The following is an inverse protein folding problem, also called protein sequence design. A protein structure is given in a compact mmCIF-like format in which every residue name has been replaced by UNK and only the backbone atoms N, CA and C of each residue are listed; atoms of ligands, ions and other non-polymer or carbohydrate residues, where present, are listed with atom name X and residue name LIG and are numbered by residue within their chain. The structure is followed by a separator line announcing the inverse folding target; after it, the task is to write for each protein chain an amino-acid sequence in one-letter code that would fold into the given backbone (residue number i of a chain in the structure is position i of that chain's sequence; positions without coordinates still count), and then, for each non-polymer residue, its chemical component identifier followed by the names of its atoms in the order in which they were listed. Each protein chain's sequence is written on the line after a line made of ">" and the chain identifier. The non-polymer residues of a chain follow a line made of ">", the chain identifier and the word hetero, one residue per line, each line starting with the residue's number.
data_IF_034570216144
#
_entry.id   IF_034570216144
#
_cell.length_a   1.000
_cell.length_b   1.000
_cell.length_c   1.000
_cell.angle_alpha   90.00
_cell.angle_beta   90.00
_cell.angle_gamma   90.00
#
_symmetry.space_group_name_H-M   'P 1'
#
loop_
_entity.id
_entity.type
_entity.pdbx_description
1 polymer ?
#
# COMPACT_ATOMS: atom_id res chain seq x y z
N UNK A 1 12.36 -8.08 25.01
CA UNK A 1 11.10 -8.08 24.47
C UNK A 1 11.71 -8.58 23.37
N UNK A 2 11.30 -9.90 22.43
CA UNK A 2 11.50 -9.71 20.76
C UNK A 2 9.85 -10.03 20.74
N UNK A 3 9.57 -9.13 19.81
CA UNK A 3 8.09 -8.57 18.63
C UNK A 3 7.92 -9.94 17.65
N UNK A 4 6.98 -10.42 17.77
CA UNK A 4 6.24 -11.35 16.39
C UNK A 4 6.85 -10.47 15.20
N UNK A 5 8.06 -11.10 14.34
CA UNK A 5 8.24 -10.65 13.03
C UNK A 5 7.44 -10.92 11.62
N UNK A 6 5.94 -11.79 12.11
CA UNK A 6 5.24 -11.67 11.17
C UNK A 6 4.03 -10.58 10.86
N UNK A 7 4.46 -9.83 9.51
CA UNK A 7 3.28 -8.60 8.99
C UNK A 7 3.49 -7.26 10.11
N UNK A 8 4.45 -7.45 10.90
CA UNK A 8 4.43 -6.49 11.70
C UNK A 8 3.38 -6.11 13.02
N UNK A 9 3.12 -7.39 13.52
CA UNK A 9 2.56 -8.12 14.52
C UNK A 9 3.02 -7.76 16.30
N UNK A 10 2.11 -6.93 17.02
CA UNK A 10 2.60 -6.52 18.17
C UNK A 10 2.81 -7.62 18.99
N UNK A 11 2.69 -8.16 18.72
CA UNK A 11 2.31 -9.79 20.25
C UNK A 11 3.88 -10.12 19.96
N UNK A 12 4.28 -10.23 21.23
CA UNK A 12 5.20 -10.97 21.46
C UNK A 12 5.97 -11.94 20.58
N UNK A 13 7.20 -12.80 20.68
CA UNK A 13 7.32 -13.58 19.99
C UNK A 13 7.49 -15.15 20.77
N UNK A 14 7.20 -16.22 20.54
CA UNK A 14 7.36 -17.29 21.35
C UNK A 14 9.03 -17.23 22.20
N UNK A 15 8.75 -17.77 23.81
CA UNK A 15 10.35 -17.86 24.22
C UNK A 15 11.13 -18.78 23.61
N UNK A 16 12.35 -18.84 23.07
CA UNK A 16 13.15 -19.67 22.38
C UNK A 16 13.20 -19.36 21.06
N UNK A 17 13.50 -20.13 20.26
CA UNK A 17 14.41 -19.93 18.76
C UNK A 17 13.42 -19.10 17.79
N UNK A 18 11.92 -18.99 18.36
CA UNK A 18 10.88 -18.88 17.51
C UNK A 18 10.50 -16.85 17.61
N UNK A 19 10.99 -16.49 16.26
CA UNK A 19 10.56 -15.78 15.32
C UNK A 19 9.10 -15.20 15.55
N UNK A 20 8.21 -15.58 16.10
CA UNK A 20 6.54 -15.54 15.41
C UNK A 20 5.60 -15.88 17.28
N UNK A 21 4.67 -14.97 17.37
CA UNK A 21 3.79 -15.12 18.28
C UNK A 21 3.37 -16.19 18.53
N UNK A 22 2.55 -16.95 19.46
CA UNK A 22 1.60 -18.06 18.84
C UNK A 22 0.63 -18.34 17.79
N UNK A 23 0.07 -16.81 17.99
CA UNK A 23 -1.00 -17.18 16.42
C UNK A 23 -0.21 -17.25 15.37
N UNK A 24 0.75 -17.07 15.39
CA UNK A 24 1.86 -17.03 13.83
C UNK A 24 2.83 -18.27 13.41
N UNK A 25 2.39 -19.06 15.01
CA UNK A 25 4.12 -20.39 14.69
C UNK A 25 3.88 -20.83 13.25
N UNK A 26 2.41 -21.08 12.88
CA UNK A 26 2.19 -22.02 11.77
C UNK A 26 2.19 -21.39 10.71
N UNK A 27 2.19 -20.19 10.63
CA UNK A 27 1.87 -19.46 9.48
C UNK A 27 3.67 -19.33 8.69
N UNK A 28 3.40 -19.61 7.59
CA UNK A 28 4.59 -19.29 6.48
C UNK A 28 4.54 -17.90 6.15
N UNK A 29 6.20 -17.43 6.30
CA UNK A 29 6.38 -15.85 5.75
C UNK A 29 7.03 -15.94 4.46
N UNK A 30 7.20 -14.97 3.31
CA UNK A 30 7.67 -15.12 2.07
C UNK A 30 9.36 -15.23 1.71
N UNK A 31 9.41 -15.87 1.42
CA UNK A 31 11.33 -16.36 1.30
C UNK A 31 12.63 -14.96 0.69
N UNK A 32 11.81 -14.07 0.48
CA UNK A 32 12.85 -13.03 0.45
C UNK A 32 12.89 -12.49 1.59
N UNK A 33 14.48 -12.30 1.75
CA UNK A 33 15.01 -11.45 3.11
C UNK A 33 14.32 -10.14 3.39
N UNK A 34 13.99 -10.00 4.89
CA UNK A 34 13.46 -9.11 5.29
C UNK A 34 11.79 -8.57 4.96
N UNK A 35 10.70 -10.08 4.25
CA UNK A 35 9.84 -9.94 4.25
C UNK A 35 8.87 -10.40 5.30
N UNK A 36 8.46 -9.85 6.00
CA UNK A 36 7.42 -10.33 7.01
C UNK A 36 6.17 -10.96 6.33
N UNK A 37 5.61 -10.62 5.29
CA UNK A 37 4.08 -11.06 4.74
C UNK A 37 4.30 -12.28 4.77
N UNK A 38 2.87 -12.92 4.97
CA UNK A 38 2.43 -14.17 4.75
C UNK A 38 2.43 -14.89 2.96
N UNK A 39 3.01 -16.36 2.67
CA UNK A 39 3.19 -16.88 1.90
C UNK A 39 1.65 -16.78 1.23
N UNK A 40 1.48 -16.80 -0.31
CA UNK A 40 0.49 -16.70 -0.47
C UNK A 40 0.23 -18.31 -1.68
N UNK A 41 1.65 -18.76 -2.79
CA UNK A 41 1.73 -19.63 -3.45
C UNK A 41 3.46 -19.56 -3.51
N UNK A 42 3.77 -20.59 -4.04
CA UNK A 42 5.28 -20.62 -4.38
C UNK A 42 6.50 -19.99 -3.59
N UNK A 43 6.23 -20.42 -2.04
CA UNK A 43 7.09 -19.39 -0.89
C UNK A 43 6.66 -18.02 -0.99
N UNK A 44 6.59 -17.80 -1.58
CA UNK A 44 5.76 -15.72 -1.93
C UNK A 44 4.84 -15.13 -1.43
N UNK A 45 4.97 -13.96 -1.09
CA UNK A 45 4.13 -13.16 -1.28
C UNK A 45 3.17 -12.64 -2.27
N UNK A 46 1.81 -12.17 -2.36
CA UNK A 46 1.38 -11.42 -3.23
C UNK A 46 2.23 -10.48 -3.80
N UNK A 47 2.84 -9.41 -2.80
CA UNK A 47 4.11 -8.48 -3.44
C UNK A 47 5.18 -9.26 -4.32
N UNK A 48 5.28 -10.29 -3.49
CA UNK A 48 6.74 -10.35 -4.36
C UNK A 48 6.58 -11.64 -5.01
N UNK A 49 5.46 -11.90 -6.24
CA UNK A 49 5.27 -12.85 -7.29
C UNK A 49 4.56 -14.17 -6.82
N UNK A 50 4.04 -13.71 -5.36
CA UNK A 50 2.87 -15.05 -5.09
C UNK A 50 1.75 -15.13 -5.68
N UNK A 51 1.00 -13.99 -6.76
CA UNK A 51 -0.17 -14.18 -7.66
C UNK A 51 0.45 -14.40 -8.79
N UNK A 52 -0.15 -14.76 -9.96
CA UNK A 52 0.43 -14.96 -11.49
C UNK A 52 0.16 -13.33 -12.19
N UNK A 53 1.24 -12.50 -12.81
CA UNK A 53 0.82 -11.06 -13.55
C UNK A 53 -0.12 -11.53 -14.51
N UNK A 54 -0.38 -10.23 -14.94
CA UNK A 54 -1.52 -9.93 -16.40
C UNK A 54 -0.51 -10.05 -17.56
N UNK A 55 -1.00 -10.77 -18.74
CA UNK A 55 -0.25 -11.55 -19.84
C UNK A 55 0.30 -10.11 -20.37
N UNK A 56 -0.66 -8.96 -20.30
CA UNK A 56 -0.52 -8.06 -21.25
C UNK A 56 0.98 -6.76 -20.66
N UNK A 57 1.70 -6.80 -21.69
CA UNK A 57 3.22 -6.17 -21.87
C UNK A 57 2.91 -5.10 -20.66
N UNK A 58 4.16 -4.85 -19.92
CA UNK A 58 4.21 -3.75 -18.78
C UNK A 58 3.24 -3.48 -18.06
N UNK A 59 1.87 -4.54 -18.33
CA UNK A 59 1.25 -4.23 -16.78
C UNK A 59 1.72 -5.10 -15.68
N UNK A 60 1.53 -3.91 -14.49
CA UNK A 60 2.08 -4.72 -12.74
C UNK A 60 0.85 -5.43 -12.26
N UNK A 61 -0.34 -5.47 -12.88
CA UNK A 61 -1.27 -5.78 -12.21
C UNK A 61 -1.26 -7.55 -11.77
N UNK A 62 -2.11 -8.05 -11.16
CA UNK A 62 -2.16 -9.01 -10.45
C UNK A 62 -3.37 -9.78 -10.99
N UNK A 63 -3.62 -11.23 -11.46
CA UNK A 63 -4.91 -11.75 -12.24
C UNK A 63 -5.73 -12.61 -10.96
N UNK A 64 -6.56 -12.41 -10.87
CA UNK A 64 -7.56 -13.14 -9.69
C UNK A 64 -7.77 -14.71 -10.20
N UNK A 65 -7.81 -14.53 -11.51
CA UNK A 65 -7.26 -16.37 -12.59
C UNK A 65 -7.32 -15.86 -14.04
N UNK A 66 -7.31 -17.25 -14.53
CA UNK A 66 -6.71 -17.33 -16.19
C UNK A 66 -5.29 -16.03 -16.60
N UNK A 67 -5.86 -15.68 -17.67
CA UNK A 67 -3.87 -14.42 -18.15
C UNK A 67 -4.37 -13.71 -17.49
N UNK A 68 -5.29 -12.24 -17.70
CA UNK A 68 -5.72 -10.93 -17.57
C UNK A 68 -6.06 -10.41 -16.15
N UNK A 69 -5.66 -9.50 -16.06
CA UNK A 69 -6.10 -8.72 -14.61
C UNK A 69 -7.19 -7.91 -15.19
N UNK A 70 -8.44 -7.77 -13.96
CA UNK A 70 -9.54 -7.37 -14.29
C UNK A 70 -9.61 -5.87 -15.25
N UNK A 71 -8.75 -5.25 -15.23
CA UNK A 71 -8.79 -3.92 -16.70
C UNK A 71 -8.47 -4.48 -17.81
N UNK A 72 -7.98 -5.93 -18.12
CA UNK A 72 -8.26 -6.02 -19.33
C UNK A 72 -8.63 -7.19 -19.43
N UNK A 73 -10.03 -7.24 -19.20
CA UNK A 73 -10.56 -8.25 -19.14
C UNK A 73 -10.44 -9.41 -18.48
N UNK A 74 -9.89 -9.66 -17.56
CA UNK A 74 -9.92 -10.75 -16.62
C UNK A 74 -10.91 -11.22 -16.08
N UNK A 75 -11.40 -12.64 -15.75
CA UNK A 75 -12.49 -12.75 -15.29
C UNK A 75 -12.82 -12.46 -13.64
N UNK A 76 -14.26 -11.51 -13.69
CA UNK A 76 -14.99 -11.09 -12.79
C UNK A 76 -15.88 -12.00 -12.62
N UNK A 77 -16.06 -12.91 -11.02
CA UNK A 77 -16.93 -13.91 -11.13
C UNK A 77 -18.45 -13.20 -10.91
N UNK A 78 -19.14 -12.86 -11.82
CA UNK A 78 -20.18 -12.29 -11.59
C UNK A 78 -21.48 -13.23 -10.77
N UNK A 79 -21.46 -13.19 -9.20
CA UNK A 79 -22.36 -13.97 -8.67
C UNK A 79 -24.01 -13.16 -8.87
N UNK A 80 -24.85 -14.28 -8.75
CA UNK A 80 -26.45 -13.82 -8.45
C UNK A 80 -27.48 -13.98 -7.51
N UNK A 81 -28.04 -13.21 -7.00
CA UNK A 81 -28.98 -13.18 -6.06
C UNK A 81 -29.48 -15.13 -6.03
N UNK A 82 -29.50 -15.49 -4.60
CA UNK A 82 -30.03 -16.65 -4.38
C UNK A 82 -31.20 -16.84 -4.17
N UNK A 83 -31.99 -15.60 -4.72
CA UNK A 83 -33.94 -15.63 -4.43
C UNK A 83 -34.07 -16.36 -5.60
N UNK A 84 -35.20 -16.76 -5.65
CA UNK A 84 -35.72 -17.41 -7.04
C UNK A 84 -36.32 -16.71 -7.60
N UNK A 85 -35.65 -16.37 -9.68
CA UNK A 85 -36.18 -15.17 -10.24
C UNK A 85 -35.24 -14.24 -9.82
N UNK A 86 -34.36 -14.01 -9.10
CA UNK A 86 -33.62 -12.68 -8.99
C UNK A 86 -32.21 -12.59 -9.67
N UNK A 87 -32.21 -12.14 -10.79
CA UNK A 87 -31.01 -12.02 -11.54
C UNK A 87 -30.34 -10.53 -11.14
N UNK A 88 -30.80 -10.49 -10.56
CA UNK A 88 -29.73 -9.07 -10.23
C UNK A 88 -28.30 -9.59 -8.98
N UNK A 89 -27.25 -8.89 -9.58
CA UNK A 89 -25.91 -9.35 -8.86
C UNK A 89 -25.93 -9.31 -7.08
N UNK A 90 -25.35 -10.41 -6.68
CA UNK A 90 -25.12 -10.24 -5.20
C UNK A 90 -24.34 -9.52 -4.77
N UNK A 91 -23.97 -8.64 -3.82
CA UNK A 91 -23.11 -8.20 -2.62
C UNK A 91 -22.85 -9.35 -1.87
N UNK A 92 -23.11 -8.91 -0.37
CA UNK A 92 -22.81 -9.74 0.84
C UNK A 92 -24.06 -10.85 0.79
N UNK A 93 -23.93 -11.97 1.47
CA UNK A 93 -24.42 -13.43 1.64
C UNK A 93 -24.98 -13.98 0.57
N UNK A 94 -24.12 -13.53 -0.42
CA UNK A 94 -25.10 -14.04 -1.56
C UNK A 94 -26.17 -13.50 -2.13
N UNK A 95 -26.76 -12.61 -1.84
CA UNK A 95 -28.09 -11.61 -1.92
C UNK A 95 -28.14 -10.09 -3.10
N UNK A 96 -28.63 -9.66 -3.47
CA UNK A 96 -28.93 -8.66 -3.88
C UNK A 96 -29.32 -7.55 -2.79
N UNK A 97 -28.80 -5.89 -2.93
CA UNK A 97 -29.27 -5.21 -1.96
C UNK A 97 -30.76 -5.25 -1.34
N UNK A 98 -31.81 -5.43 -2.24
CA UNK A 98 -33.09 -5.44 -1.54
C UNK A 98 -33.71 -7.15 -0.98
N UNK A 99 -32.81 -8.05 -1.61
CA UNK A 99 -33.00 -9.30 -0.84
C UNK A 99 -31.74 -9.29 0.56
N UNK A 100 -31.20 -8.51 1.31
CA UNK A 100 -30.62 -8.43 2.21
C UNK A 100 -28.98 -8.61 1.85
N UNK A 101 -28.44 -8.37 0.68
CA UNK A 101 -27.22 -8.11 -0.06
C UNK A 101 -26.54 -6.66 0.46
N UNK A 102 -27.35 -5.92 0.57
CA UNK A 102 -26.69 -4.31 1.60
C UNK A 102 -26.60 -4.59 2.83
N UNK A 103 -25.59 -3.44 3.44
CA UNK A 103 -25.71 -3.12 4.95
C UNK A 103 -27.15 -2.28 5.50
N UNK A 104 -27.45 -2.61 6.53
CA UNK A 104 -28.42 -1.17 6.84
C UNK A 104 -27.54 -0.27 7.89
N UNK A 105 -28.17 0.73 8.07
CA UNK A 105 -27.59 2.12 9.08
C UNK A 105 -27.48 1.47 10.27
N UNK A 106 -25.91 1.96 10.77
CA UNK A 106 -25.75 1.12 11.89
C UNK A 106 -26.42 2.59 13.47
N UNK A 107 -27.04 3.24 12.85
CA UNK A 107 -27.99 4.16 13.95
C UNK A 107 -29.04 3.56 14.00
N UNK A 108 -29.46 3.19 15.63
CA UNK A 108 -30.63 2.23 16.06
C UNK A 108 -32.01 3.02 15.34
N UNK A 109 -32.90 2.12 15.06
CA UNK A 109 -34.42 2.46 14.30
C UNK A 109 -34.03 3.11 13.16
N UNK A 110 -32.90 3.22 12.32
CA UNK A 110 -32.62 3.43 11.01
C UNK A 110 -32.55 2.11 10.29
N UNK A 111 -33.80 2.48 9.14
CA UNK A 111 -33.67 0.85 8.72
C UNK A 111 -33.26 1.20 6.91
N UNK A 112 -32.61 2.79 6.98
CA UNK A 112 -32.01 2.83 5.37
C UNK A 112 -31.02 2.43 5.27
N UNK A 113 -30.57 1.36 3.80
CA UNK A 113 -28.98 1.25 3.43
C UNK A 113 -28.46 2.27 4.33
N UNK A 114 -27.02 1.40 4.80
CA UNK A 114 -25.94 1.85 5.14
C UNK A 114 -24.82 1.88 3.97
N UNK A 115 -24.36 2.86 3.49
CA UNK A 115 -22.97 3.18 2.09
C UNK A 115 -21.88 3.24 3.02
N UNK A 116 -21.35 4.04 3.75
CA UNK A 116 -20.05 4.28 4.16
C UNK A 116 -19.83 4.19 6.13
N UNK A 117 -19.13 3.83 6.15
CA UNK A 117 -18.72 3.58 7.50
C UNK A 117 -20.31 2.32 8.25
N UNK A 118 -20.86 2.27 7.82
CA UNK A 118 -22.43 1.59 7.83
C UNK A 118 -23.32 2.44 7.85
N UNK A 119 -23.04 3.71 7.72
CA UNK A 119 -23.84 4.60 8.14
C UNK A 119 -24.88 5.22 6.82
N UNK A 120 -26.21 5.66 6.45
CA UNK A 120 -26.89 5.94 5.13
C UNK A 120 -26.58 7.57 5.70
N UNK A 121 -26.83 8.28 4.41
CA UNK A 121 -26.42 9.16 3.52
C UNK A 121 -26.51 10.39 4.87
N UNK A 122 -28.27 10.40 5.36
CA UNK A 122 -28.47 11.48 6.50
C UNK A 122 -27.30 11.14 7.47
N UNK A 123 -27.41 10.08 8.14
CA UNK A 123 -26.49 10.13 9.35
C UNK A 123 -25.09 10.20 9.54
N UNK A 124 -24.52 9.67 8.14
CA UNK A 124 -22.88 10.00 7.63
C UNK A 124 -22.77 11.42 7.54
N UNK A 125 -23.93 12.27 6.75
CA UNK A 125 -23.99 13.89 7.25
C UNK A 125 -23.61 14.44 8.46
N UNK A 126 -24.62 13.64 9.48
CA UNK A 126 -24.49 13.81 11.01
C UNK A 126 -23.38 13.53 11.38
N UNK A 127 -23.12 12.69 11.67
CA UNK A 127 -21.41 12.28 12.23
C UNK A 127 -20.31 13.22 12.02
N UNK A 128 -20.36 13.17 10.60
CA UNK A 128 -19.35 13.90 9.79
C UNK A 128 -19.54 15.36 10.24
N UNK A 129 -20.79 15.73 10.41
CA UNK A 129 -20.86 17.00 11.81
C UNK A 129 -20.34 17.39 13.00
N UNK A 130 -20.70 15.99 13.73
CA UNK A 130 -20.71 15.91 14.97
C UNK A 130 -19.14 15.92 15.24
N UNK A 131 -18.52 15.12 14.68
CA UNK A 131 -16.91 15.03 14.60
C UNK A 131 -16.49 16.50 13.87
N UNK A 132 -16.56 17.40 12.78
CA UNK A 132 -16.37 18.71 12.56
C UNK A 132 -16.45 19.53 13.86
N UNK A 133 -17.62 19.49 14.69
CA UNK A 133 -18.13 20.64 15.81
C UNK A 133 -17.06 20.32 16.80
N UNK A 134 -16.24 19.05 17.21
CA UNK A 134 -15.79 18.41 18.11
C UNK A 134 -14.02 18.73 17.70
N UNK A 135 -13.74 19.38 16.59
CA UNK A 135 -12.94 19.83 15.70
C UNK A 135 -13.12 21.40 16.29
N UNK A 136 -13.57 22.19 15.84
CA UNK A 136 -14.28 23.25 15.95
C UNK A 136 -14.71 24.01 17.15
N UNK A 137 -14.60 23.13 18.39
CA UNK A 137 -14.60 24.01 19.89
C UNK A 137 -13.37 24.33 20.06
N UNK A 138 -13.59 25.82 19.99
CA UNK A 138 -12.36 27.18 20.39
C UNK A 138 -11.78 26.04 21.36
N UNK A 139 -12.52 25.43 22.61
CA UNK A 139 -11.94 25.07 23.66
C UNK A 139 -10.77 24.48 24.01
N UNK A 140 -9.71 24.46 22.66
CA UNK A 140 -8.68 23.74 22.67
C UNK A 140 -7.56 24.05 21.91
N UNK A 141 -7.37 25.25 21.11
CA UNK A 141 -6.25 26.19 20.73
C UNK A 141 -6.22 26.76 21.75
N UNK A 142 -4.91 26.10 22.89
CA UNK A 142 -4.19 26.98 23.85
C UNK A 142 -3.63 27.88 23.36
N UNK A 143 -4.15 29.14 23.36
CA UNK A 143 -3.33 30.68 23.70
C UNK A 143 -1.78 30.89 23.60
N UNK A 144 -1.42 30.12 24.79
CA UNK A 144 -0.05 30.23 25.22
C UNK A 144 0.83 29.32 23.77
N UNK A 145 0.14 28.45 23.48
CA UNK A 145 0.95 27.51 22.66
C UNK A 145 1.25 28.53 21.04
N UNK A 146 0.00 28.98 20.75
CA UNK A 146 0.00 30.21 19.57
C UNK A 146 0.91 31.29 19.38
N UNK A 147 0.97 31.91 20.95
CA UNK A 147 1.83 32.70 21.48
C UNK A 147 2.93 32.34 21.15
N UNK A 148 3.43 31.33 21.41
CA UNK A 148 4.97 30.65 21.44
C UNK A 148 5.28 30.92 20.06
N UNK A 149 4.69 30.29 19.19
CA UNK A 149 4.64 29.91 17.59
C UNK A 149 4.80 31.25 16.99
N UNK A 150 4.22 32.39 17.21
CA UNK A 150 4.29 33.70 16.66
C UNK A 150 5.39 34.69 17.26
N UNK A 151 5.80 34.19 18.18
CA UNK A 151 6.94 35.33 19.17
C UNK A 151 8.65 34.88 18.31
N UNK A 152 8.99 34.09 17.40
CA UNK A 152 10.36 34.23 16.96
C UNK A 152 10.38 34.46 15.44
N UNK A 153 9.51 35.03 14.69
CA UNK A 153 9.15 35.53 13.63
C UNK A 153 8.69 37.33 13.46
N UNK A 154 9.98 37.98 13.46
CA UNK A 154 10.00 39.30 13.45
C UNK A 154 9.65 39.78 12.42
N UNK A 155 7.96 39.97 11.88
CA UNK A 155 7.26 40.66 10.79
C UNK A 155 8.21 41.43 9.68
N UNK A 156 8.86 42.23 10.68
CA UNK A 156 10.02 43.77 10.13
C UNK A 156 11.20 42.80 9.65
N UNK A 157 11.03 42.73 8.12
CA UNK A 157 12.16 42.85 7.30
C UNK A 157 12.12 41.52 6.50
N UNK A 158 10.90 40.79 5.77
CA UNK A 158 10.87 40.42 4.49
C UNK A 158 11.22 41.87 3.38
N UNK A 159 12.60 42.16 3.13
CA UNK A 159 12.61 43.17 1.95
C UNK A 159 12.72 42.36 0.92
N UNK A 160 11.66 42.64 -0.40
CA UNK A 160 11.26 41.73 -1.52
C UNK A 160 12.03 42.54 -2.28
N UNK A 161 12.95 43.60 -2.18
CA UNK A 161 13.31 44.76 -3.06
C UNK A 161 15.09 44.47 -3.28
N UNK A 162 15.37 43.60 -2.75
CA UNK A 162 17.00 43.49 -3.58
C UNK A 162 17.19 42.50 -4.69
N UNK A 163 17.83 42.71 -5.55
CA UNK A 163 18.43 42.37 -6.44
C UNK A 163 19.14 41.41 -6.83
N UNK A 164 18.43 39.93 -7.30
CA UNK A 164 19.26 39.26 -7.21
C UNK A 164 20.41 38.89 -8.84
N UNK A 165 21.53 39.33 -7.85
CA UNK A 165 22.36 39.24 -8.73
C UNK A 165 23.39 38.63 -8.77
N UNK A 166 23.95 37.53 -10.40
CA UNK A 166 24.15 36.01 -10.29
C UNK A 166 26.47 36.29 -10.26
N UNK A 167 26.74 36.24 -9.83
CA UNK A 167 27.88 35.79 -9.52
C UNK A 167 28.38 34.45 -8.59
N UNK A 168 28.46 33.30 -9.05
CA UNK A 168 29.54 32.74 -10.05
C UNK A 168 30.99 32.54 -8.87
N UNK A 169 31.50 31.06 -8.97
CA UNK A 169 32.12 30.52 -8.37
C UNK A 169 32.41 29.15 -9.45
N UNK A 170 33.67 29.98 -9.75
CA UNK A 170 34.94 29.03 -10.71
C UNK A 170 36.22 28.28 -10.04
N UNK A 171 36.54 27.44 -9.99
CA UNK A 171 38.03 26.90 -9.81
C UNK A 171 38.65 26.70 -8.61
N UNK A 172 39.08 25.87 -7.59
CA UNK A 172 39.68 25.04 -8.04
C UNK A 172 40.05 23.89 -6.73
N UNK A 173 40.66 23.05 -6.64
CA UNK A 173 42.18 22.10 -7.24
C UNK A 173 41.79 20.63 -6.53
N UNK A 174 42.81 19.97 -7.16
CA UNK A 174 43.44 18.70 -6.64
C UNK A 174 44.52 18.37 -6.20
N UNK A 175 45.34 17.53 -5.47
CA UNK A 175 45.91 16.69 -6.14
C UNK A 175 45.92 15.54 -5.34
N UNK A 176 45.54 14.06 -6.19
CA UNK A 176 46.28 12.81 -6.65
C UNK A 176 47.08 12.58 -5.64
N UNK A 177 47.63 11.38 -5.49
CA UNK A 177 48.53 10.45 -6.64
C UNK A 177 47.90 8.89 -5.84
N UNK A 178 47.66 8.29 -6.58
CA UNK A 178 47.94 6.86 -7.99
C UNK A 178 48.79 5.72 -6.68
N UNK A 179 48.62 4.94 -7.44
CA UNK A 179 49.21 3.88 -8.24
C UNK A 179 48.20 3.01 -9.08
N UNK A 180 48.24 2.97 -10.57
CA UNK A 180 48.55 1.61 -11.18
C UNK A 180 48.59 0.35 -11.04
N UNK A 181 47.52 -0.98 -11.38
CA UNK A 181 47.12 -0.97 -13.15
C UNK A 181 47.04 -2.64 -12.84
N UNK A 182 47.03 -3.30 -14.00
CA UNK A 182 46.68 -3.20 -15.25
C UNK A 182 45.88 -4.59 -16.24
N UNK A 183 45.49 -4.07 -17.59
CA UNK A 183 44.69 -4.96 -18.37
C UNK A 183 45.85 -5.80 -19.53
N UNK A 184 46.14 -6.62 -20.20
CA UNK A 184 45.40 -6.79 -21.04
C UNK A 184 44.62 -8.17 -21.74
N UNK A 185 43.70 -8.11 -22.37
CA UNK A 185 43.73 -9.50 -23.90
C UNK A 185 43.27 -10.64 -23.91
N UNK A 186 42.42 -11.13 -24.63
CA UNK A 186 42.39 -12.02 -25.03
C UNK A 186 41.95 -13.55 -24.60
N UNK A 187 41.48 -14.26 -25.05
CA UNK A 187 41.44 -15.16 -26.85
C UNK A 187 40.13 -15.97 -27.23
N UNK A 188 39.78 -16.12 -28.37
CA UNK A 188 39.72 -17.08 -29.04
C UNK A 188 37.91 -17.50 -29.33
N UNK A 189 37.35 -17.41 -30.22
CA UNK A 189 36.00 -17.88 -30.31
C UNK A 189 36.12 -19.60 -30.62
N UNK A 190 35.02 -20.33 -30.33
CA UNK A 190 34.94 -21.50 -31.33
C UNK A 190 33.77 -21.38 -31.60
N UNK A 191 32.98 -22.26 -33.15
CA UNK A 191 31.94 -22.02 -33.95
C UNK A 191 31.44 -23.44 -34.11
N UNK A 192 30.10 -23.33 -35.02
CA UNK A 192 29.53 -24.74 -35.56
C UNK A 192 29.65 -25.81 -34.73
N UNK A 193 28.40 -27.08 -34.55
CA UNK A 193 27.15 -27.10 -35.88
C UNK A 193 25.85 -27.49 -34.83
N UNK A 194 25.01 -27.60 -35.56
CA UNK A 194 23.89 -28.26 -34.94
C UNK A 194 23.56 -29.62 -35.57
N UNK A 195 22.16 -30.49 -35.78
CA UNK A 195 21.73 -31.99 -36.44
C UNK A 195 20.22 -32.11 -35.71
N UNK A 196 19.48 -32.06 -36.46
CA UNK A 196 17.90 -33.12 -36.63
C UNK A 196 17.40 -33.33 -35.58
N UNK A 197 16.12 -33.14 -35.12
CA UNK A 197 15.36 -34.04 -35.72
C UNK A 197 15.13 -35.55 -35.59
N UNK A 198 14.67 -36.11 -34.76
CA UNK A 198 13.21 -37.16 -35.28
C UNK A 198 12.06 -36.85 -33.79
#
# INVERSE_FOLDING_TARGET
>A
MTLCMFNGCPNEALPGPGTKCDFHKNRKMCVVKGCSNQVYARNLCVRHGGRKACRVQGCTNTVRGGDLCLHHGGPSPKRYCTVQGCLRQAHARQKCVRHGGGNVCKVPGCFQYGRVLGLCHRHNKSQQRDMEELYTSDDMIDHSILSLLVQEIPWTRMDWSAPVTPASSSSSSSPSSSEHGTSPSSWLAHELEPMHII
#
